data_IF_491696931640
#
_entry.id   IF_491696931640
#
_cell.length_a   1.000
_cell.length_b   1.000
_cell.length_c   1.000
_cell.angle_alpha   90.00
_cell.angle_beta   90.00
_cell.angle_gamma   90.00
#
_symmetry.space_group_name_H-M   'P 1'
#
loop_
_entity.id
_entity.type
_entity.pdbx_description
1 polymer ?
#
# COMPACT_ATOMS: atom_id res chain seq x y z
N UNK A 1 4.41 -6.22 16.00
CA UNK A 1 5.53 -6.28 15.39
C UNK A 1 5.37 -7.14 13.95
N UNK A 2 4.79 -8.09 14.40
CA UNK A 2 3.95 -8.59 12.71
C UNK A 2 3.64 -7.78 12.10
N UNK A 3 2.50 -7.03 12.22
CA UNK A 3 1.48 -6.32 11.98
C UNK A 3 2.59 -4.95 10.90
N UNK A 4 3.56 -4.24 11.71
CA UNK A 4 4.24 -3.69 11.41
C UNK A 4 5.10 -3.85 10.27
N UNK A 5 5.75 -5.01 10.61
CA UNK A 5 6.04 -5.52 9.16
C UNK A 5 5.54 -6.26 7.89
N UNK A 6 4.39 -6.53 8.12
CA UNK A 6 3.66 -6.61 6.96
C UNK A 6 3.00 -5.32 6.23
N UNK A 7 3.30 -4.85 6.76
CA UNK A 7 2.30 -3.19 6.70
C UNK A 7 3.47 -2.33 5.51
N UNK A 8 4.51 -3.10 6.00
CA UNK A 8 5.74 -2.20 5.31
C UNK A 8 6.38 -3.08 4.21
N UNK A 9 6.00 -4.28 4.01
CA UNK A 9 6.27 -4.87 2.96
C UNK A 9 5.09 -4.64 2.08
N UNK A 10 4.00 -4.56 2.52
CA UNK A 10 2.85 -3.80 1.36
C UNK A 10 3.26 -2.92 0.89
N UNK A 11 3.77 -1.74 1.43
CA UNK A 11 4.06 -0.64 1.16
C UNK A 11 5.07 -0.29 0.45
N UNK A 12 6.59 -1.10 0.56
CA UNK A 12 7.52 -1.47 -0.34
C UNK A 12 6.94 -2.08 -1.93
N UNK A 13 5.99 -3.34 -1.87
CA UNK A 13 5.22 -3.85 -3.18
C UNK A 13 4.38 -3.26 -3.99
N UNK A 14 3.76 -1.93 -3.03
CA UNK A 14 3.20 -0.51 -3.60
C UNK A 14 3.78 0.23 -4.28
N UNK A 15 5.49 0.51 -4.12
CA UNK A 15 6.46 1.19 -4.47
C UNK A 15 7.09 0.45 -5.47
N UNK A 16 7.41 -0.63 -5.71
CA UNK A 16 7.59 -1.56 -6.93
C UNK A 16 6.71 -1.31 -7.95
N UNK A 17 5.02 -1.75 -7.31
CA UNK A 17 3.96 -1.50 -8.48
C UNK A 17 3.70 -0.18 -9.17
N UNK A 18 4.38 0.96 -8.33
CA UNK A 18 4.30 2.07 -9.11
C UNK A 18 5.20 2.43 -10.00
N UNK A 19 6.28 1.86 -9.83
CA UNK A 19 7.15 2.21 -11.21
C UNK A 19 6.25 1.15 -12.82
N UNK A 20 5.64 0.03 -12.50
CA UNK A 20 5.03 -0.03 -13.84
C UNK A 20 4.09 0.67 -14.09
N UNK A 21 3.43 1.02 -13.13
CA UNK A 21 2.40 2.38 -13.28
C UNK A 21 2.77 3.76 -14.11
N UNK A 22 3.98 3.84 -14.14
CA UNK A 22 4.77 5.22 -14.84
C UNK A 22 5.51 4.97 -15.94
N UNK A 23 5.75 3.50 -15.88
CA UNK A 23 6.16 3.35 -17.30
C UNK A 23 4.73 3.38 -18.12
N UNK A 24 3.73 2.50 -17.63
CA UNK A 24 2.32 3.00 -18.48
C UNK A 24 1.98 4.11 -18.73
N UNK A 25 2.05 5.52 -17.95
CA UNK A 25 2.10 6.88 -17.96
C UNK A 25 2.93 7.09 -18.99
N UNK A 26 4.11 6.85 -19.07
CA UNK A 26 5.65 7.16 -20.19
C UNK A 26 5.00 6.70 -21.68
N UNK A 27 4.96 5.49 -21.89
CA UNK A 27 4.57 5.20 -22.90
C UNK A 27 3.45 5.73 -23.46
N UNK A 28 2.68 6.83 -22.68
CA UNK A 28 1.09 7.41 -23.03
C UNK A 28 0.16 6.31 -23.50
N UNK A 29 -0.23 5.22 -22.87
CA UNK A 29 -1.11 4.67 -22.60
C UNK A 29 -2.29 5.08 -21.81
N UNK A 30 -3.67 4.53 -22.39
CA UNK A 30 -5.08 5.02 -22.22
C UNK A 30 -5.04 5.56 -20.70
N UNK A 31 -5.98 6.16 -20.96
CA UNK A 31 -6.76 6.63 -19.16
C UNK A 31 -6.93 5.32 -18.31
N UNK A 32 -7.56 4.57 -19.13
CA UNK A 32 -8.00 3.27 -18.68
C UNK A 32 -7.13 2.16 -17.80
N UNK A 33 -6.42 2.38 -18.79
CA UNK A 33 -4.80 1.21 -18.56
C UNK A 33 -4.04 2.39 -17.17
N UNK A 34 -4.34 3.17 -17.37
CA UNK A 34 -3.40 4.20 -16.40
C UNK A 34 -3.98 4.03 -14.86
N UNK A 35 -5.31 4.17 -14.80
CA UNK A 35 -6.15 3.77 -13.90
C UNK A 35 -6.15 2.69 -13.20
N UNK A 36 -5.91 1.30 -14.06
CA UNK A 36 -5.38 0.11 -13.66
C UNK A 36 -4.33 -0.07 -13.36
N UNK A 37 -3.03 0.71 -13.64
CA UNK A 37 -1.58 0.57 -13.30
C UNK A 37 -1.68 0.73 -11.89
N UNK A 38 -2.06 1.94 -11.67
CA UNK A 38 -2.28 2.80 -10.12
C UNK A 38 -2.99 2.05 -9.15
N UNK A 39 -4.18 0.92 -9.58
CA UNK A 39 -5.12 0.66 -8.60
C UNK A 39 -4.14 -0.09 -7.63
N UNK A 40 -3.53 -1.24 -8.47
CA UNK A 40 -2.68 -1.91 -7.74
C UNK A 40 -1.81 -1.20 -6.45
N UNK A 41 -0.67 0.05 -6.78
CA UNK A 41 0.21 0.63 -5.99
C UNK A 41 -0.97 1.26 -4.90
N UNK A 42 -2.29 2.15 -5.26
CA UNK A 42 -2.65 2.55 -4.19
C UNK A 42 -3.49 1.83 -3.50
N UNK A 43 -4.06 0.79 -3.48
CA UNK A 43 -4.71 -0.67 -2.83
C UNK A 43 -3.79 -0.83 -1.83
N UNK A 44 -2.11 -1.58 -2.06
CA UNK A 44 -1.44 -1.56 -1.37
C UNK A 44 -0.70 -0.61 -0.17
N UNK A 45 -0.90 0.37 -0.52
CA UNK A 45 -0.64 1.77 0.33
C UNK A 45 -1.86 1.85 1.45
N UNK A 46 -2.96 1.71 0.82
CA UNK A 46 -4.61 1.75 1.91
C UNK A 46 -4.62 0.63 2.68
N UNK A 47 -3.93 -0.17 2.35
CA UNK A 47 -4.02 -1.80 3.36
C UNK A 47 -2.78 -1.73 4.19
N UNK A 48 -1.93 -1.41 3.08
CA UNK A 48 -0.31 -1.72 4.27
C UNK A 48 -0.56 -0.51 5.25
N UNK A 49 -0.89 1.21 5.35
CA UNK A 49 -1.38 1.48 5.92
C UNK A 49 -2.35 1.44 7.09
N UNK A 50 -3.47 0.61 6.76
CA UNK A 50 -4.28 0.07 7.42
C UNK A 50 -4.10 -0.66 8.48
N UNK A 51 -3.26 -1.63 8.18
CA UNK A 51 -2.37 -3.14 9.11
C UNK A 51 -1.69 -2.20 9.78
N UNK A 52 -0.93 -1.37 9.56
CA UNK A 52 0.33 -0.39 10.62
C UNK A 52 -0.71 0.01 11.71
N UNK A 53 -1.97 0.89 11.20
CA UNK A 53 -2.98 1.52 11.98
C UNK A 53 -3.22 0.30 13.11
N UNK A 54 -4.07 -0.78 12.66
CA UNK A 54 -4.64 -1.67 13.26
C UNK A 54 -3.11 -2.60 14.23
N UNK A 55 -2.02 -2.58 13.91
CA UNK A 55 -0.95 -2.83 14.68
C UNK A 55 -0.89 -2.16 16.30
N UNK A 56 -1.46 -0.57 15.64
CA UNK A 56 -0.83 -0.09 16.56
C UNK A 56 -2.32 0.14 17.64
N UNK A 57 -3.26 0.45 17.16
CA UNK A 57 -4.54 -0.42 18.17
C UNK A 57 -4.66 -1.42 19.52
N UNK A 58 -3.91 -2.31 18.21
CA UNK A 58 -4.00 -3.68 19.06
C UNK A 58 -2.82 -3.48 20.23
N UNK A 59 -2.10 -2.69 20.32
CA UNK A 59 -0.88 -2.41 21.34
C UNK A 59 -1.27 -1.13 21.87
N UNK A 60 -2.14 0.06 21.89
CA UNK A 60 -2.87 0.74 22.75
C UNK A 60 -3.92 0.52 23.74
N UNK A 61 -4.72 -0.61 23.18
CA UNK A 61 -5.68 -1.24 23.88
C UNK A 61 -5.20 -1.75 24.87
N UNK A 62 -4.01 -2.18 25.19
CA UNK A 62 -3.51 -3.12 26.37
C UNK A 62 -3.09 -2.39 27.77
N UNK A 63 -3.60 -1.02 27.79
CA UNK A 63 -2.98 -0.30 28.94
C UNK A 63 -4.16 0.51 29.79
N UNK A 64 -5.30 -0.23 29.89
CA UNK A 64 -7.11 0.17 30.13
C UNK A 64 -6.79 -0.53 31.35
N UNK A 65 -6.21 -1.54 32.21
CA UNK A 65 -6.11 -2.15 33.32
C UNK A 65 -5.11 -1.98 34.34
#
# INVERSE_FOLDING_TARGET
MISSIIGVLLIALGCVSLIGAVDILRTGGSTEDLAQGFLVPGSLFIVGGFVIWMGWQARGGRGED
#
